data_IF_954386581141
#
_entry.id   IF_954386581141
#
_cell.length_a   1.000
_cell.length_b   1.000
_cell.length_c   1.000
_cell.angle_alpha   90.00
_cell.angle_beta   90.00
_cell.angle_gamma   90.00
#
_symmetry.space_group_name_H-M   'P 1'
#
loop_
_entity.id
_entity.type
_entity.pdbx_description
1 polymer ?
#
# COMPACT_ATOMS: atom_id res chain seq x y z
N UNK A 1 9.55 -24.90 4.04
CA UNK A 1 8.74 -24.96 4.52
C UNK A 1 8.36 -24.14 5.19
N UNK A 2 7.47 -23.34 4.79
CA UNK A 2 7.39 -21.81 5.93
C UNK A 2 6.07 -21.85 6.87
N UNK A 3 6.88 -22.58 7.93
CA UNK A 3 5.89 -22.78 9.39
C UNK A 3 5.27 -20.99 9.50
N UNK A 4 4.18 -21.42 9.67
CA UNK A 4 2.78 -20.25 10.82
C UNK A 4 3.43 -18.65 10.51
N UNK A 5 3.56 -17.72 9.82
CA UNK A 5 3.07 -16.57 10.13
C UNK A 5 2.44 -16.31 8.86
N UNK A 6 0.89 -16.21 9.10
CA UNK A 6 0.00 -15.80 9.21
C UNK A 6 -1.08 -14.97 10.36
N UNK A 7 -0.21 -15.00 11.33
CA UNK A 7 -1.44 -14.59 12.37
C UNK A 7 -0.16 -13.03 12.73
N UNK A 8 -1.11 -12.23 13.00
CA UNK A 8 -0.66 -10.79 13.12
C UNK A 8 -0.54 -11.42 15.18
N UNK A 9 0.33 -10.80 15.69
CA UNK A 9 0.65 -10.80 16.90
C UNK A 9 -0.76 -10.09 17.09
N UNK A 10 -1.50 -10.89 19.04
CA UNK A 10 -2.76 -10.07 19.17
C UNK A 10 -3.17 -8.68 19.21
N UNK A 11 -2.04 -8.04 19.21
CA UNK A 11 -1.73 -6.82 18.88
C UNK A 11 -1.96 -6.39 17.75
N UNK A 12 -2.34 -6.95 16.63
CA UNK A 12 -2.38 -6.09 15.61
C UNK A 12 -1.48 -5.68 14.45
N UNK A 13 -0.40 -6.52 14.54
CA UNK A 13 0.84 -6.23 14.11
C UNK A 13 1.18 -7.37 13.12
N UNK A 14 2.22 -7.03 12.42
CA UNK A 14 2.76 -8.29 11.53
C UNK A 14 4.18 -8.87 12.44
N UNK A 15 4.38 -10.35 12.14
CA UNK A 15 5.47 -10.46 12.96
C UNK A 15 6.79 -10.31 12.19
N UNK A 16 7.82 -10.08 12.65
CA UNK A 16 9.04 -9.71 12.22
C UNK A 16 9.59 -10.36 11.01
N UNK A 17 9.39 -11.47 10.78
CA UNK A 17 9.75 -12.32 9.21
C UNK A 17 8.65 -12.20 7.97
N UNK A 18 7.19 -11.83 8.62
CA UNK A 18 6.31 -11.29 7.52
C UNK A 18 6.49 -9.42 7.22
N UNK A 19 6.91 -8.35 8.16
CA UNK A 19 7.38 -7.36 8.23
C UNK A 19 8.79 -7.11 7.19
N UNK A 20 9.59 -8.09 7.43
CA UNK A 20 10.47 -8.24 6.40
C UNK A 20 10.47 -8.39 4.98
N UNK A 21 9.36 -8.98 4.83
CA UNK A 21 9.30 -9.26 3.70
C UNK A 21 8.17 -8.49 2.56
N UNK A 22 7.87 -7.96 3.57
CA UNK A 22 6.67 -6.54 2.85
C UNK A 22 7.74 -5.33 2.36
N UNK A 23 7.45 -5.33 0.88
CA UNK A 23 8.59 -3.92 0.13
C UNK A 23 7.42 -2.75 0.46
N UNK A 24 7.94 -1.85 1.25
CA UNK A 24 7.12 -0.45 1.50
C UNK A 24 7.19 0.39 0.26
N UNK A 25 6.65 1.15 -0.28
CA UNK A 25 6.40 2.30 -1.28
C UNK A 25 7.27 3.44 -0.14
N UNK A 26 8.43 3.86 -1.12
CA UNK A 26 8.57 4.95 -0.35
C UNK A 26 9.54 5.87 -1.43
N UNK A 27 9.83 7.12 -1.30
CA UNK A 27 10.48 7.89 -2.32
C UNK A 27 11.77 7.34 -2.49
N UNK A 28 12.44 7.88 -3.84
CA UNK A 28 11.40 8.60 -4.58
C UNK A 28 10.93 8.26 -5.47
N UNK A 29 9.10 8.56 -5.58
CA UNK A 29 8.32 8.03 -6.67
C UNK A 29 7.72 8.89 -7.33
N UNK A 30 7.35 8.99 -8.12
CA UNK A 30 6.17 9.17 -8.95
C UNK A 30 5.09 10.22 -8.41
N UNK A 31 4.92 11.49 -8.60
CA UNK A 31 3.95 12.19 -8.13
C UNK A 31 2.39 11.76 -8.59
N UNK A 32 2.28 11.13 -9.67
CA UNK A 32 0.80 10.23 -10.23
C UNK A 32 0.70 8.82 -9.32
N UNK A 33 1.75 8.58 -9.74
CA UNK A 33 1.05 6.62 -9.96
C UNK A 33 1.78 6.35 -8.43
N UNK A 34 2.64 6.83 -7.97
CA UNK A 34 3.51 6.84 -7.17
C UNK A 34 4.95 5.14 -6.92
N UNK A 35 4.66 4.93 -8.51
CA UNK A 35 5.80 4.49 -8.93
C UNK A 35 7.37 4.69 -8.69
N UNK A 36 8.01 3.84 -8.29
CA UNK A 36 9.35 4.11 -7.59
C UNK A 36 10.48 4.18 -8.77
N UNK A 37 11.06 5.29 -8.22
CA UNK A 37 12.17 5.66 -9.55
C UNK A 37 13.48 4.86 -9.05
N UNK A 38 14.18 4.19 -9.69
CA UNK A 38 15.64 3.54 -9.36
C UNK A 38 16.92 4.62 -9.38
N UNK A 39 16.45 5.70 -9.76
CA UNK A 39 17.57 6.83 -9.52
C UNK A 39 17.29 7.62 -8.02
N UNK A 40 18.08 8.73 -8.07
CA UNK A 40 17.38 9.89 -6.80
C UNK A 40 17.38 10.50 -8.05
N UNK A 41 15.87 11.23 -8.21
CA UNK A 41 15.22 12.76 -8.61
C UNK A 41 14.55 13.61 -7.95
N UNK A 42 14.58 14.92 -8.29
CA UNK A 42 13.71 15.43 -7.85
C UNK A 42 12.92 15.84 -7.38
N UNK A 43 11.92 16.31 -6.53
CA UNK A 43 10.37 15.54 -5.75
C UNK A 43 9.48 16.30 -6.75
N UNK A 44 8.73 15.36 -6.56
CA UNK A 44 7.16 15.87 -7.10
C UNK A 44 7.40 15.57 -9.18
N UNK A 45 8.68 14.55 -9.26
CA UNK A 45 8.75 14.11 -10.71
C UNK A 45 7.60 13.39 -11.14
N UNK A 46 7.51 13.11 -12.25
CA UNK A 46 6.50 12.60 -13.33
C UNK A 46 7.27 10.76 -13.71
N UNK A 47 6.35 9.80 -14.22
CA UNK A 47 7.31 8.78 -14.77
C UNK A 47 6.94 9.22 -15.94
N UNK A 48 7.67 8.60 -16.80
CA UNK A 48 7.30 8.71 -18.82
C UNK A 48 5.99 8.35 -19.07
N UNK A 49 5.56 7.01 -18.34
CA UNK A 49 4.23 6.92 -18.58
C UNK A 49 3.25 7.24 -18.41
N UNK A 50 3.15 8.37 -16.73
CA UNK A 50 1.95 9.11 -16.37
C UNK A 50 1.65 10.44 -17.31
N UNK A 51 3.31 10.95 -18.08
CA UNK A 51 3.29 11.96 -18.44
C UNK A 51 2.75 12.04 -20.24
N UNK A 52 3.00 10.74 -20.39
CA UNK A 52 2.57 10.21 -21.63
C UNK A 52 1.37 9.68 -21.87
N UNK A 53 0.34 8.82 -20.89
CA UNK A 53 -0.79 8.72 -20.73
C UNK A 53 -1.25 9.06 -19.18
N UNK A 54 -1.29 10.25 -19.14
CA UNK A 54 -2.17 10.76 -18.17
C UNK A 54 -3.43 9.50 -17.38
N UNK A 55 -3.49 9.04 -16.50
CA UNK A 55 -4.68 8.84 -15.97
C UNK A 55 -5.98 9.61 -15.19
N UNK A 56 -6.60 9.35 -14.99
CA UNK A 56 -7.87 10.19 -14.22
C UNK A 56 -8.02 10.07 -13.23
N UNK A 57 -7.01 10.15 -12.34
CA UNK A 57 -7.00 10.41 -10.86
C UNK A 57 -5.90 11.35 -11.07
N UNK A 58 -6.09 12.00 -9.80
CA UNK A 58 -5.08 12.98 -9.14
C UNK A 58 -3.59 12.43 -8.83
N UNK A 59 -3.83 11.26 -7.68
CA UNK A 59 -2.73 10.27 -7.65
C UNK A 59 -3.37 9.14 -6.71
N UNK A 60 -2.43 7.90 -6.80
CA UNK A 60 -2.80 7.11 -6.50
C UNK A 60 -1.91 6.64 -5.06
N UNK A 61 -2.49 5.45 -4.21
CA UNK A 61 -1.08 4.99 -2.86
C UNK A 61 -1.25 4.00 -2.59
N UNK A 62 -0.26 3.25 -2.41
CA UNK A 62 0.09 1.82 -1.80
C UNK A 62 0.39 2.11 -0.64
N UNK A 63 0.55 0.90 0.30
CA UNK A 63 1.45 0.58 1.48
C UNK A 63 2.80 -0.20 0.88
N UNK A 64 2.33 -0.79 -0.04
CA UNK A 64 3.43 -2.13 -0.30
C UNK A 64 3.60 -1.91 -1.84
N UNK A 65 4.39 -2.41 -2.48
CA UNK A 65 5.00 -3.00 -4.09
C UNK A 65 4.33 -4.22 -4.06
N UNK A 66 3.25 -4.68 -5.06
CA UNK A 66 2.38 -5.76 -5.58
C UNK A 66 3.59 -6.45 -5.45
N UNK A 67 4.07 -7.49 -4.54
CA UNK A 67 4.71 -8.75 -5.02
C UNK A 67 4.29 -10.32 -4.13
N UNK A 68 4.72 -11.07 -4.49
CA UNK A 68 4.07 -12.50 -3.68
C UNK A 68 3.96 -12.62 -2.16
N UNK A 69 4.65 -12.08 -1.53
CA UNK A 69 4.14 -11.61 0.00
C UNK A 69 2.90 -10.52 0.47
N UNK A 70 3.25 -9.48 -0.47
CA UNK A 70 2.34 -8.74 -0.34
C UNK A 70 0.37 -8.97 -0.94
N UNK A 71 0.53 -9.45 -1.71
CA UNK A 71 -0.54 -10.39 -2.66
C UNK A 71 -0.56 -11.31 -1.69
N UNK A 72 -0.53 -12.75 -1.04
CA UNK A 72 -1.02 -13.34 -0.35
C UNK A 72 -1.52 -12.82 0.86
N UNK A 73 -1.14 -11.57 1.20
CA UNK A 73 -2.00 -11.07 3.00
C UNK A 73 -3.24 -10.27 2.11
N UNK A 74 -2.87 -9.63 0.97
CA UNK A 74 -3.73 -8.91 0.38
C UNK A 74 -4.98 -10.37 0.33
N UNK A 75 -4.70 -11.04 -0.50
CA UNK A 75 -5.84 -12.30 -0.64
C UNK A 75 -6.49 -13.07 0.48
N UNK A 76 -5.56 -13.09 1.52
CA UNK A 76 -6.20 -13.60 3.00
C UNK A 76 -7.15 -12.24 3.26
N UNK A 77 -7.09 -10.89 3.26
CA UNK A 77 -8.22 -10.20 3.66
C UNK A 77 -9.16 -10.31 2.64
N UNK A 78 -9.15 -10.13 1.13
CA UNK A 78 -9.93 -10.23 0.24
C UNK A 78 -10.81 -11.26 0.24
N UNK A 79 -10.41 -12.73 0.19
CA UNK A 79 -11.26 -13.75 0.09
C UNK A 79 -10.95 -14.88 0.76
N UNK A 80 -10.50 -14.70 2.08
CA UNK A 80 -10.18 -15.42 3.50
C UNK A 80 -10.94 -15.09 4.89
N UNK A 81 -11.47 -13.92 4.69
CA UNK A 81 -12.49 -13.84 5.52
C UNK A 81 -11.26 -13.06 7.03
N UNK A 82 -10.04 -12.77 6.92
CA UNK A 82 -8.94 -12.61 7.39
C UNK A 82 -8.83 -10.70 7.41
N UNK A 83 -10.19 -10.46 8.14
CA UNK A 83 -10.46 -8.87 8.86
C UNK A 83 -9.98 -8.46 9.45
N UNK A 84 -8.80 -8.99 10.24
CA UNK A 84 -8.21 -8.56 10.95
C UNK A 84 -6.76 -7.63 10.67
N UNK A 85 -7.17 -7.62 9.47
CA UNK A 85 -5.84 -6.85 8.43
C UNK A 85 -6.47 -5.79 8.08
N UNK A 86 -8.08 -5.48 7.87
CA UNK A 86 -8.13 -4.06 8.07
C UNK A 86 -8.07 -3.19 8.97
N UNK A 87 -7.89 -3.53 10.25
CA UNK A 87 -7.29 -2.43 10.88
C UNK A 87 -6.26 -2.58 10.90
N UNK A 88 -5.16 -3.73 10.64
CA UNK A 88 -3.76 -3.20 10.31
C UNK A 88 -3.64 -2.13 9.29
N UNK A 89 -4.20 -2.52 7.87
CA UNK A 89 -3.67 -1.75 6.74
C UNK A 89 -4.02 -0.09 7.19
N UNK A 90 -5.24 0.58 8.08
CA UNK A 90 -6.05 1.20 8.43
C UNK A 90 -4.94 1.84 9.15
N UNK A 91 -4.34 1.64 10.18
CA UNK A 91 -3.47 2.63 11.01
C UNK A 91 -2.04 2.05 10.19
N UNK A 92 -1.44 1.18 9.47
CA UNK A 92 -0.32 1.63 8.83
C UNK A 92 -0.07 2.89 7.05
N UNK A 93 -1.57 2.72 7.10
CA UNK A 93 -1.87 3.42 5.70
C UNK A 93 -1.88 5.29 6.81
N UNK A 94 -2.54 5.62 8.10
CA UNK A 94 -2.93 6.52 8.88
C UNK A 94 -1.52 7.05 9.17
N UNK A 95 -0.77 6.13 9.70
CA UNK A 95 0.49 6.72 10.64
C UNK A 95 1.46 7.05 9.40
N UNK A 96 1.46 6.61 8.25
CA UNK A 96 2.49 7.06 7.14
C UNK A 96 2.16 8.21 6.78
N UNK A 97 0.88 8.26 6.13
CA UNK A 97 0.91 9.42 5.37
C UNK A 97 -0.53 10.57 5.73
N UNK A 98 -0.85 10.14 7.16
CA UNK A 98 -1.55 11.28 8.13
C UNK A 98 -1.00 12.80 7.47
N UNK A 99 -0.09 12.71 7.92
CA UNK A 99 0.56 14.45 7.53
C UNK A 99 1.06 14.82 5.99
N UNK A 100 0.78 14.06 5.11
CA UNK A 100 0.94 14.28 3.85
C UNK A 100 -0.44 13.42 2.58
N UNK A 101 -0.43 12.70 2.28
CA UNK A 101 -1.47 12.26 0.81
C UNK A 101 -3.23 12.10 1.51
N UNK A 102 -3.04 11.92 3.12
CA UNK A 102 -4.62 11.63 3.65
C UNK A 102 -4.94 13.15 4.83
N UNK A 103 -4.00 14.01 4.81
CA UNK A 103 -4.53 15.11 5.87
C UNK A 103 -5.94 15.90 5.74
N UNK A 104 -6.37 16.16 4.45
CA UNK A 104 -7.95 16.87 3.79
C UNK A 104 -8.60 15.90 2.99
N UNK A 105 -9.40 14.84 3.93
CA UNK A 105 -10.01 14.16 2.93
C UNK A 105 -11.26 14.76 3.46
N UNK A 106 -12.65 14.62 2.58
CA UNK A 106 -13.76 15.21 3.08
C UNK A 106 -14.54 13.71 2.73
N UNK A 107 -14.21 12.17 2.13
CA UNK A 107 -15.05 11.18 1.38
C UNK A 107 -13.86 9.76 1.40
N UNK A 108 -13.96 9.31 1.96
CA UNK A 108 -13.70 7.63 1.92
C UNK A 108 -14.78 6.81 0.81
N UNK A 109 -14.76 6.89 -0.24
CA UNK A 109 -15.80 5.83 -1.06
C UNK A 109 -14.92 4.51 -1.04
N UNK A 110 -15.65 3.11 -0.78
CA UNK A 110 -14.90 2.06 -1.08
C UNK A 110 -14.99 1.76 -2.69
N UNK A 111 -14.29 1.36 -3.47
CA UNK A 111 -14.80 0.29 -4.49
C UNK A 111 -14.87 -0.94 -4.83
N UNK A 112 -15.84 -1.47 -4.99
CA UNK A 112 -16.61 -2.74 -5.10
C UNK A 112 -15.87 -3.70 -6.34
N UNK A 113 -15.36 -4.91 -5.41
CA UNK A 113 -14.46 -5.84 -6.52
C UNK A 113 -15.46 -6.72 -7.49
N UNK A 114 -16.77 -6.89 -6.74
CA UNK A 114 -17.55 -7.22 -7.92
C UNK A 114 -19.28 -6.74 -8.01
N UNK A 115 -19.11 -6.36 -9.28
CA UNK A 115 -20.43 -5.91 -9.85
C UNK A 115 -20.92 -6.90 -10.36
#
# INVERSE_FOLDING_TARGET
MFKRCGNTRGSGEFCSGCWKKLEFIARPYCSICRQRFSIKILDNCICGNCYSNKPNYEFARSLFKCNEHSKKIVHQFKYQDKTIFAKIFAKLLYNRYSSEDIKDIDLIIPVPTHV
#
